data_IF_772037661317
#
_entry.id   IF_772037661317
#
_cell.length_a   1.000
_cell.length_b   1.000
_cell.length_c   1.000
_cell.angle_alpha   90.00
_cell.angle_beta   90.00
_cell.angle_gamma   90.00
#
_symmetry.space_group_name_H-M   'P 1'
#
loop_
_entity.id
_entity.type
_entity.pdbx_description
1 polymer ?
#
# COMPACT_ATOMS: atom_id res chain seq x y z
N UNK A 1 -22.20 69.38 -29.06
CA UNK A 1 -22.66 69.46 -27.09
C UNK A 1 -22.85 68.21 -26.64
N UNK A 2 -21.95 67.36 -25.93
CA UNK A 2 -21.74 66.16 -24.95
C UNK A 2 -22.07 64.78 -25.61
N UNK A 3 -21.75 63.99 -25.20
CA UNK A 3 -21.80 62.47 -24.50
C UNK A 3 -21.65 61.60 -25.03
N UNK A 4 -20.48 61.25 -25.67
CA UNK A 4 -19.66 59.85 -26.11
C UNK A 4 -18.03 59.72 -25.75
N UNK A 5 -17.53 59.72 -24.76
CA UNK A 5 -16.10 59.43 -23.82
C UNK A 5 -16.18 59.60 -22.46
N UNK A 6 -16.47 58.42 -21.96
CA UNK A 6 -16.13 58.54 -20.34
C UNK A 6 -17.04 57.27 -19.84
N UNK A 7 -16.78 56.15 -20.44
CA UNK A 7 -17.07 54.80 -20.25
C UNK A 7 -15.81 53.51 -20.55
N UNK A 8 -14.76 54.18 -21.64
CA UNK A 8 -13.97 53.02 -21.83
C UNK A 8 -12.53 53.15 -21.37
N UNK A 9 -12.48 54.38 -20.37
CA UNK A 9 -11.07 54.20 -19.31
C UNK A 9 -11.02 53.84 -18.49
N UNK A 10 -12.14 53.37 -17.45
CA UNK A 10 -12.57 52.53 -16.60
C UNK A 10 -12.11 50.87 -16.72
N UNK A 11 -11.92 50.53 -17.65
CA UNK A 11 -11.97 49.14 -17.72
C UNK A 11 -10.38 48.60 -17.67
N UNK A 12 -9.05 50.06 -18.16
CA UNK A 12 -8.05 48.96 -18.28
C UNK A 12 -7.24 49.89 -17.34
N UNK A 13 -7.66 50.22 -16.51
CA UNK A 13 -6.78 50.46 -15.20
C UNK A 13 -7.51 49.23 -13.84
N UNK A 14 -7.84 48.65 -14.08
CA UNK A 14 -7.96 47.33 -12.75
C UNK A 14 -6.92 46.10 -13.61
N UNK A 15 -6.11 46.22 -14.93
CA UNK A 15 -5.24 45.01 -14.90
C UNK A 15 -3.46 45.07 -14.75
N UNK A 16 -3.18 46.16 -14.08
CA UNK A 16 -2.18 46.57 -13.73
C UNK A 16 -1.49 47.43 -12.57
N UNK A 17 -2.59 46.64 -11.12
CA UNK A 17 -2.41 46.79 -10.07
C UNK A 17 -2.14 46.00 -9.20
N UNK A 18 -2.29 44.60 -9.41
CA UNK A 18 -2.53 43.07 -8.79
C UNK A 18 -1.19 42.11 -8.91
N UNK A 19 -0.10 42.62 -9.63
CA UNK A 19 1.34 41.97 -9.72
C UNK A 19 2.35 42.24 -8.71
N UNK A 20 1.96 43.17 -7.88
CA UNK A 20 3.19 43.21 -7.24
C UNK A 20 2.89 43.79 -5.34
N UNK A 21 2.18 42.69 -5.19
CA UNK A 21 2.18 42.55 -3.57
C UNK A 21 1.80 41.47 -3.05
N UNK A 22 2.76 40.67 -3.04
CA UNK A 22 2.79 39.09 -2.89
C UNK A 22 4.28 38.47 -2.98
N UNK A 23 4.76 39.51 -2.36
CA UNK A 23 6.42 39.40 -2.47
C UNK A 23 6.57 38.99 -0.44
N UNK A 24 5.82 37.92 -0.12
CA UNK A 24 5.98 37.70 0.73
C UNK A 24 7.24 36.33 0.91
N UNK A 25 7.97 37.25 1.38
CA UNK A 25 9.23 36.50 1.74
C UNK A 25 9.67 35.15 2.21
N UNK A 26 9.66 34.23 0.91
CA UNK A 26 10.55 33.29 0.87
C UNK A 26 11.74 33.16 1.53
N UNK A 27 11.72 33.26 2.65
CA UNK A 27 12.67 33.16 3.08
C UNK A 27 13.13 31.55 2.58
N UNK A 28 14.13 31.22 1.67
CA UNK A 28 14.61 30.21 1.63
C UNK A 28 15.32 30.09 2.85
N UNK A 29 14.81 29.45 3.41
CA UNK A 29 15.83 28.63 4.53
C UNK A 29 16.00 27.48 3.86
N UNK A 30 17.29 27.74 3.21
CA UNK A 30 18.55 26.66 2.65
C UNK A 30 17.93 25.78 3.60
N UNK A 31 17.47 24.16 3.52
CA UNK A 31 17.69 22.86 3.97
C UNK A 31 19.04 22.86 3.53
N UNK A 32 19.54 22.86 4.86
CA UNK A 32 21.33 22.40 4.75
C UNK A 32 21.06 21.08 4.07
N UNK A 33 21.21 20.94 2.95
CA UNK A 33 21.69 19.19 2.23
C UNK A 33 21.66 19.24 3.39
N UNK A 34 21.18 17.63 3.84
CA UNK A 34 21.51 16.95 5.12
C UNK A 34 22.55 15.58 4.75
N UNK A 35 23.63 16.01 5.12
CA UNK A 35 24.86 15.08 4.51
C UNK A 35 24.05 14.38 4.55
N UNK A 36 24.48 13.20 3.02
CA UNK A 36 24.24 12.12 3.05
C UNK A 36 24.82 11.39 3.98
N UNK A 37 23.64 10.62 4.75
CA UNK A 37 23.87 9.83 5.91
C UNK A 37 24.17 8.66 5.53
N UNK A 38 25.68 8.59 5.17
CA UNK A 38 26.44 7.37 4.72
C UNK A 38 26.61 6.77 6.41
N UNK A 39 25.30 5.79 6.76
CA UNK A 39 25.68 5.38 8.11
C UNK A 39 26.33 4.18 7.46
N UNK A 40 27.75 3.82 7.46
CA UNK A 40 28.63 2.64 7.56
C UNK A 40 27.17 1.87 7.75
N UNK A 41 27.30 0.52 7.16
CA UNK A 41 26.26 -0.41 6.82
C UNK A 41 26.69 -0.90 8.99
N UNK A 42 26.06 -0.55 9.59
CA UNK A 42 25.93 -0.71 11.39
C UNK A 42 25.55 -2.69 11.05
N UNK A 43 26.41 -3.50 11.04
CA UNK A 43 25.69 -4.76 11.10
C UNK A 43 25.00 -5.10 12.09
N UNK A 44 23.79 -5.09 11.79
CA UNK A 44 22.30 -5.12 12.58
C UNK A 44 22.77 -6.61 13.92
N UNK A 45 23.23 -6.66 14.62
CA UNK A 45 23.51 -8.03 15.33
C UNK A 45 22.18 -8.63 15.68
N UNK A 46 21.59 -9.50 14.08
CA UNK A 46 21.19 -10.50 14.52
C UNK A 46 21.19 -11.73 14.11
N UNK A 47 20.81 -13.47 14.17
CA UNK A 47 20.96 -14.05 13.04
C UNK A 47 19.69 -14.87 12.94
N UNK A 48 19.66 -15.16 11.56
CA UNK A 48 18.19 -15.44 10.90
C UNK A 48 17.94 -17.21 12.03
N UNK A 49 16.40 -16.48 12.56
CA UNK A 49 15.61 -17.37 13.35
C UNK A 49 15.09 -18.99 12.80
N UNK A 50 15.47 -19.97 13.63
CA UNK A 50 14.62 -21.10 12.94
C UNK A 50 13.36 -21.29 13.40
N UNK A 51 12.91 -21.68 12.53
CA UNK A 51 11.39 -22.19 12.01
C UNK A 51 10.34 -20.28 12.85
N UNK A 52 10.44 -19.53 12.71
CA UNK A 52 9.95 -18.49 13.27
C UNK A 52 8.32 -18.63 13.14
N UNK A 53 7.54 -18.45 13.80
CA UNK A 53 6.53 -18.24 13.68
C UNK A 53 5.80 -17.21 14.39
N UNK A 54 4.73 -16.20 13.37
CA UNK A 54 3.74 -15.04 13.76
C UNK A 54 2.96 -15.45 15.38
N UNK A 55 3.14 -14.96 16.41
CA UNK A 55 3.18 -14.71 18.08
C UNK A 55 1.81 -13.90 18.22
N UNK A 56 1.69 -13.43 19.74
CA UNK A 56 0.01 -13.10 19.86
C UNK A 56 0.29 -11.77 20.11
N UNK A 57 1.64 -11.30 20.26
CA UNK A 57 2.31 -10.30 20.93
C UNK A 57 2.44 -8.77 19.65
N UNK A 58 2.59 -9.79 18.48
CA UNK A 58 2.82 -8.87 16.99
C UNK A 58 1.25 -8.79 16.45
N UNK A 59 0.45 -9.80 17.11
CA UNK A 59 -1.09 -9.96 16.57
C UNK A 59 -1.36 -8.14 17.84
N UNK A 60 -1.30 -8.20 18.92
CA UNK A 60 -1.88 -7.18 19.96
C UNK A 60 -1.31 -5.74 18.72
N UNK A 61 0.15 -6.00 18.69
CA UNK A 61 0.80 -4.72 18.14
C UNK A 61 0.45 -4.30 16.83
N UNK A 62 0.07 -5.42 15.94
CA UNK A 62 -0.81 -5.43 14.91
C UNK A 62 -2.17 -4.62 14.83
N UNK A 63 -3.04 -5.34 15.39
CA UNK A 63 -4.14 -5.08 15.47
C UNK A 63 -4.34 -3.28 16.68
N UNK A 64 -3.09 -2.97 17.23
CA UNK A 64 -3.31 -1.71 17.93
C UNK A 64 -2.98 -0.50 16.78
N UNK A 65 -2.04 -0.76 15.99
CA UNK A 65 -1.69 0.21 14.85
C UNK A 65 -2.59 0.20 14.21
N UNK A 66 -3.42 -0.94 13.32
CA UNK A 66 -4.39 -1.00 12.71
C UNK A 66 -5.49 0.26 12.83
N UNK A 67 -6.02 -0.07 14.27
CA UNK A 67 -7.19 0.51 14.92
C UNK A 67 -6.37 2.45 14.74
N UNK A 68 -5.60 2.41 15.70
CA UNK A 68 -4.79 3.70 15.69
C UNK A 68 -4.87 4.41 14.09
N UNK A 69 -4.49 4.05 13.59
CA UNK A 69 -4.36 4.46 11.70
C UNK A 69 -5.79 4.32 11.25
N UNK A 70 -6.88 3.60 11.82
CA UNK A 70 -8.50 3.76 11.03
C UNK A 70 -8.51 3.06 9.90
N UNK A 71 -7.81 1.96 9.98
CA UNK A 71 -8.11 1.35 8.56
C UNK A 71 -8.66 0.14 8.20
N UNK A 72 -10.17 0.40 9.16
CA UNK A 72 -11.68 -0.22 9.19
C UNK A 72 -12.30 1.34 8.23
N UNK A 73 -11.47 2.30 8.06
CA UNK A 73 -12.55 3.84 7.45
C UNK A 73 -12.20 3.44 6.04
N UNK A 74 -11.30 2.56 5.79
CA UNK A 74 -10.46 2.35 4.05
C UNK A 74 -11.55 1.49 3.54
N UNK A 75 -12.89 2.45 2.85
CA UNK A 75 -13.46 1.48 1.82
C UNK A 75 -12.85 1.76 0.15
N UNK A 76 -11.91 1.18 -0.36
CA UNK A 76 -11.54 1.40 -1.35
C UNK A 76 -12.26 0.27 -2.54
N UNK A 77 -11.88 0.68 -3.35
CA UNK A 77 -11.82 -0.40 -4.28
C UNK A 77 -10.43 -1.71 -4.29
N UNK A 78 -11.00 -2.71 -4.51
CA UNK A 78 -10.42 -3.94 -5.00
C UNK A 78 -10.44 -4.76 -3.81
N UNK A 79 -10.88 -4.44 -2.22
CA UNK A 79 -10.99 -4.86 -1.45
C UNK A 79 -11.58 -6.16 -0.97
N UNK A 80 -13.12 -5.98 -1.75
CA UNK A 80 -13.68 -7.31 -2.50
C UNK A 80 -13.25 -8.45 -2.91
N UNK A 81 -12.02 -7.93 -3.33
CA UNK A 81 -11.03 -9.49 -4.12
C UNK A 81 -10.29 -10.43 -3.21
N UNK A 82 -10.42 -9.71 -1.89
CA UNK A 82 -9.65 -10.24 -0.31
C UNK A 82 -10.81 -10.79 0.30
N UNK A 83 -11.64 -10.31 0.33
CA UNK A 83 -12.82 -10.41 1.06
C UNK A 83 -14.03 -10.13 0.29
N UNK A 84 -14.70 -11.34 0.07
CA UNK A 84 -16.20 -10.89 -0.88
C UNK A 84 -17.17 -9.70 -0.33
N UNK A 85 -17.38 -9.96 1.56
CA UNK A 85 -18.33 -9.18 1.85
C UNK A 85 -17.79 -7.93 2.20
N UNK A 86 -16.62 -7.28 1.95
CA UNK A 86 -15.93 -6.61 3.02
C UNK A 86 -16.50 -5.41 2.98
N UNK A 87 -17.24 -4.86 2.05
CA UNK A 87 -18.09 -3.69 1.93
C UNK A 87 -19.34 -3.88 3.27
N UNK A 88 -19.92 -5.10 3.55
CA UNK A 88 -20.49 -4.79 4.39
C UNK A 88 -20.53 -5.25 5.92
N UNK A 89 -19.20 -5.27 5.96
CA UNK A 89 -18.61 -5.41 7.53
C UNK A 89 -18.50 -4.06 8.13
N UNK A 90 -18.84 -3.99 9.38
CA UNK A 90 -18.28 -3.15 10.46
C UNK A 90 -17.09 -2.75 10.57
N UNK A 91 -16.77 -1.57 11.19
CA UNK A 91 -15.47 -1.77 11.46
C UNK A 91 -14.26 -2.51 11.90
N UNK A 92 -15.03 -3.10 12.96
CA UNK A 92 -14.36 -4.20 13.79
C UNK A 92 -13.77 -5.56 12.86
N UNK A 93 -14.67 -5.81 12.47
CA UNK A 93 -14.46 -6.73 11.51
C UNK A 93 -13.68 -6.58 10.12
N UNK A 94 -13.40 -5.26 9.35
CA UNK A 94 -12.47 -5.07 8.38
C UNK A 94 -11.71 -4.77 9.40
N UNK A 95 -11.35 -4.65 10.60
CA UNK A 95 -9.46 -4.53 11.28
C UNK A 95 -9.32 -6.09 11.39
N UNK A 96 -9.91 -6.88 11.53
CA UNK A 96 -9.87 -8.65 11.54
C UNK A 96 -9.22 -8.74 10.07
N UNK A 97 -9.93 -8.24 8.94
CA UNK A 97 -9.55 -9.05 7.69
C UNK A 97 -7.90 -8.33 7.29
N UNK A 98 -7.97 -6.68 7.59
CA UNK A 98 -6.92 -6.17 7.98
C UNK A 98 -5.54 -7.11 8.26
N UNK A 99 -5.71 -7.46 9.71
CA UNK A 99 -4.98 -7.92 10.48
C UNK A 99 -4.79 -9.63 10.10
N UNK A 100 -5.37 -10.14 9.23
CA UNK A 100 -5.47 -11.89 8.47
C UNK A 100 -4.29 -11.52 7.47
N UNK A 101 -4.78 -10.32 6.54
CA UNK A 101 -3.78 -9.85 5.31
C UNK A 101 -2.22 -9.85 5.77
N UNK A 102 -1.94 -8.52 6.63
CA UNK A 102 -1.11 -7.84 7.23
C UNK A 102 -0.06 -8.79 7.79
N UNK A 103 -0.51 -10.34 8.45
CA UNK A 103 -0.18 -11.35 8.98
C UNK A 103 0.84 -12.38 7.98
N UNK A 104 -0.30 -12.50 7.10
CA UNK A 104 -0.54 -13.28 6.08
C UNK A 104 1.26 -12.42 5.00
N UNK A 105 0.87 -11.12 4.53
CA UNK A 105 2.26 -10.27 4.32
C UNK A 105 3.62 -10.41 4.38
N UNK A 106 3.46 -10.23 6.31
CA UNK A 106 4.96 -10.77 6.92
C UNK A 106 5.61 -12.09 6.63
N UNK A 107 4.88 -13.31 6.16
CA UNK A 107 4.98 -14.23 5.99
C UNK A 107 5.78 -14.42 4.79
N UNK A 108 5.13 -13.96 3.32
CA UNK A 108 5.84 -13.73 2.31
C UNK A 108 6.81 -13.16 2.31
N UNK A 109 6.88 -11.91 2.82
CA UNK A 109 7.90 -10.77 2.77
C UNK A 109 9.57 -11.77 3.73
N UNK A 110 9.17 -11.90 4.98
CA UNK A 110 10.15 -12.46 6.20
C UNK A 110 9.94 -13.88 6.13
N UNK A 111 8.83 -14.76 5.96
CA UNK A 111 8.63 -15.96 6.63
C UNK A 111 8.91 -15.84 8.53
N UNK A 112 7.73 -14.84 8.84
CA UNK A 112 8.12 -14.21 10.37
C UNK A 112 8.91 -14.45 10.56
N UNK A 113 10.48 -14.02 10.11
CA UNK A 113 11.90 -13.45 10.63
C UNK A 113 11.91 -12.06 10.78
N UNK A 114 11.92 -11.65 11.92
CA UNK A 114 12.61 -10.08 12.20
C UNK A 114 13.78 -9.66 12.02
N UNK A 115 14.64 -10.79 11.50
CA UNK A 115 16.19 -10.77 11.51
C UNK A 115 16.36 -10.43 9.98
N UNK A 116 15.52 -11.05 8.87
CA UNK A 116 15.88 -10.92 7.58
C UNK A 116 16.45 -9.62 7.07
N UNK A 117 17.21 -9.41 5.81
CA UNK A 117 17.57 -8.52 5.48
C UNK A 117 18.21 -9.22 3.93
N UNK A 118 17.62 -8.35 3.00
CA UNK A 118 17.84 -8.20 1.51
C UNK A 118 18.50 -7.32 0.60
N UNK A 119 19.41 -7.75 0.18
CA UNK A 119 20.12 -6.36 -0.53
C UNK A 119 19.07 -6.55 -2.11
N UNK A 120 18.54 -4.98 -1.96
CA UNK A 120 17.75 -5.16 -3.38
C UNK A 120 18.62 -4.50 -4.87
N UNK A 121 18.26 -4.93 -5.60
CA UNK A 121 18.44 -4.97 -7.40
C UNK A 121 18.88 -3.28 -7.82
N UNK A 122 18.18 -2.06 -7.08
CA UNK A 122 18.15 -0.98 -7.13
C UNK A 122 19.02 -0.33 -6.29
N UNK A 123 19.43 0.94 -6.57
CA UNK A 123 19.96 1.98 -5.80
C UNK A 123 19.06 3.06 -5.04
N UNK A 124 19.57 3.17 -3.76
CA UNK A 124 19.17 4.52 -3.04
C UNK A 124 19.24 5.93 -4.21
N UNK A 125 18.75 7.02 -3.32
CA UNK A 125 19.15 8.58 -3.75
C UNK A 125 21.06 8.87 -3.44
N UNK A 126 21.53 8.27 -2.31
CA UNK A 126 22.65 7.99 -2.13
C UNK A 126 23.33 7.27 -3.28
N UNK A 127 23.13 6.67 -4.32
CA UNK A 127 23.60 5.48 -4.88
C UNK A 127 23.72 4.55 -4.63
N UNK A 128 23.51 3.76 -3.49
CA UNK A 128 24.32 2.84 -2.66
C UNK A 128 22.79 1.96 -2.64
N UNK A 129 23.33 0.36 -2.85
CA UNK A 129 22.52 -0.54 -2.94
C UNK A 129 21.05 -0.63 -1.51
N UNK A 130 20.08 -0.20 -1.92
CA UNK A 130 19.37 -0.50 -0.96
C UNK A 130 18.75 -1.85 -0.03
N UNK A 131 18.89 -1.40 1.16
CA UNK A 131 18.62 -3.12 2.39
C UNK A 131 17.27 -2.88 3.50
N UNK A 132 16.65 -4.40 2.34
CA UNK A 132 15.15 -4.34 3.25
C UNK A 132 15.87 -5.08 4.46
N UNK A 133 14.64 -5.12 5.44
CA UNK A 133 14.86 -5.30 6.42
C UNK A 133 13.75 -5.50 7.32
N UNK A 134 13.29 -6.70 8.19
CA UNK A 134 12.52 -7.23 9.03
C UNK A 134 11.43 -8.11 8.77
N UNK A 135 10.05 -8.18 9.49
CA UNK A 135 8.91 -8.56 9.06
C UNK A 135 8.26 -8.30 7.66
N UNK A 136 8.10 -7.13 7.44
CA UNK A 136 7.38 -6.42 6.23
C UNK A 136 8.77 -5.69 5.09
N UNK A 137 10.40 -6.02 5.49
CA UNK A 137 10.75 -5.86 4.53
C UNK A 137 10.83 -4.57 4.36
N UNK A 138 11.40 -3.48 4.76
CA UNK A 138 11.37 -2.10 5.08
C UNK A 138 12.51 -1.46 4.97
N UNK A 139 12.77 -0.64 3.98
CA UNK A 139 14.13 -0.04 4.03
C UNK A 139 14.42 1.39 4.78
N UNK A 140 15.48 1.98 5.24
CA UNK A 140 15.55 2.80 5.97
C UNK A 140 14.81 4.31 5.21
N UNK A 141 15.71 4.52 3.95
CA UNK A 141 15.26 5.62 3.38
C UNK A 141 13.54 5.67 2.88
N UNK A 142 12.97 4.57 2.67
CA UNK A 142 11.45 4.75 2.58
C UNK A 142 11.02 5.19 3.88
N UNK A 143 11.21 4.62 4.90
CA UNK A 143 10.60 4.68 6.47
C UNK A 143 10.54 6.19 6.60
N UNK A 144 11.89 6.69 6.11
CA UNK A 144 11.69 8.32 6.61
C UNK A 144 10.82 9.03 5.44
N UNK A 145 10.54 8.40 4.31
CA UNK A 145 9.16 8.88 3.92
C UNK A 145 8.01 8.79 4.25
N UNK A 146 7.90 8.00 5.30
CA UNK A 146 6.63 7.75 5.62
C UNK A 146 6.79 8.38 7.66
N UNK A 147 7.50 9.22 7.64
CA UNK A 147 7.88 9.27 9.31
C UNK A 147 7.50 8.11 10.05
N UNK A 148 8.39 7.23 9.81
CA UNK A 148 8.08 5.88 10.55
C UNK A 148 9.43 6.07 12.15
N UNK A 149 10.24 6.99 11.69
CA UNK A 149 11.00 7.42 13.25
C UNK A 149 12.08 6.43 13.89
N UNK A 150 12.59 5.93 12.76
CA UNK A 150 13.87 5.29 13.10
C UNK A 150 15.18 5.80 12.73
N UNK A 151 16.10 6.00 13.83
CA UNK A 151 17.34 6.22 14.43
C UNK A 151 18.18 6.23 13.31
N UNK A 152 18.14 4.70 13.17
CA UNK A 152 19.41 4.06 12.00
C UNK A 152 18.53 2.72 11.53
N UNK A 153 19.08 1.80 10.41
CA UNK A 153 18.18 0.93 9.41
C UNK A 153 18.37 -0.62 10.71
N UNK A 154 18.80 -0.07 11.77
CA UNK A 154 18.72 -1.70 13.14
C UNK A 154 17.70 -1.92 13.48
N UNK A 155 17.08 -0.79 13.73
CA UNK A 155 15.94 -0.35 14.71
C UNK A 155 14.78 -0.85 13.57
N UNK A 156 14.68 -0.84 12.60
CA UNK A 156 13.99 -1.65 11.44
C UNK A 156 13.34 -3.16 11.83
N UNK A 157 14.84 -3.99 12.41
CA UNK A 157 14.42 -5.16 13.00
C UNK A 157 13.58 -5.68 14.22
N UNK A 158 13.68 -4.35 15.06
CA UNK A 158 12.44 -4.77 16.23
C UNK A 158 10.89 -4.42 15.72
N UNK A 159 10.65 -6.08 15.97
CA UNK A 159 9.03 -6.23 15.43
C UNK A 159 8.23 -5.28 15.81
N UNK A 160 7.78 -4.52 17.06
CA UNK A 160 6.82 -3.39 17.06
C UNK A 160 7.08 -2.44 16.32
N UNK A 161 8.71 -1.69 16.14
CA UNK A 161 8.42 -0.45 15.27
C UNK A 161 7.90 -0.87 13.82
N UNK A 162 8.82 -2.14 13.27
CA UNK A 162 8.57 -2.58 11.87
C UNK A 162 6.93 -2.47 11.38
N UNK A 163 6.17 -3.29 12.51
CA UNK A 163 4.47 -3.56 12.46
C UNK A 163 4.16 -2.05 12.05
N UNK A 164 4.74 -1.49 13.32
CA UNK A 164 4.22 0.53 13.20
C UNK A 164 4.14 1.15 11.95
N UNK A 165 5.27 0.90 11.62
CA UNK A 165 6.21 1.78 9.88
C UNK A 165 5.02 1.18 9.15
N UNK A 166 5.15 -0.29 8.92
CA UNK A 166 4.53 -0.99 7.85
C UNK A 166 2.42 -0.41 7.81
N UNK A 167 2.20 -0.45 8.61
CA UNK A 167 0.66 0.17 8.86
C UNK A 167 0.85 1.59 8.19
N UNK A 168 1.82 2.27 8.83
CA UNK A 168 1.76 3.74 8.58
C UNK A 168 1.92 3.78 6.76
N UNK A 169 2.91 3.03 6.02
CA UNK A 169 2.75 2.86 4.40
C UNK A 169 1.63 2.66 4.34
N UNK A 170 1.26 1.49 5.00
CA UNK A 170 -0.57 0.66 3.92
C UNK A 170 -1.19 1.96 4.00
N UNK A 171 -1.47 2.35 5.19
CA UNK A 171 -2.73 3.69 5.20
C UNK A 171 -2.52 4.53 4.76
N UNK A 172 -1.22 5.19 4.70
CA UNK A 172 -0.42 6.61 3.30
C UNK A 172 -1.04 6.34 1.86
N UNK A 173 -0.60 4.79 1.57
CA UNK A 173 -0.41 4.77 0.52
C UNK A 173 -1.99 4.75 0.00
N UNK A 174 -2.50 3.63 0.46
CA UNK A 174 -4.62 3.57 0.04
C UNK A 174 -4.68 4.82 0.46
N UNK A 175 -5.12 5.67 1.05
CA UNK A 175 -5.60 7.39 1.81
C UNK A 175 -5.05 8.16 0.21
N UNK A 176 -3.82 7.73 -0.33
CA UNK A 176 -3.23 8.96 -1.42
C UNK A 176 -3.85 8.50 -2.50
N UNK A 177 -3.92 7.01 -2.83
CA UNK A 177 -4.04 6.36 -4.07
C UNK A 177 -5.40 5.98 -4.43
N UNK A 178 -6.42 6.34 -3.32
CA UNK A 178 -8.06 5.73 -3.30
C UNK A 178 -8.48 4.09 -3.90
N UNK A 179 -7.21 3.07 -3.69
CA UNK A 179 -7.10 1.82 -3.99
C UNK A 179 -6.60 1.48 -3.16
N UNK A 180 -6.72 -0.07 -2.71
CA UNK A 180 -6.31 -1.13 -1.86
C UNK A 180 -5.41 -1.54 -2.20
N UNK A 181 -4.92 -1.90 -3.27
CA UNK A 181 -3.72 -2.56 -4.15
C UNK A 181 -3.80 -2.67 -5.37
N UNK A 182 -3.01 -3.04 -6.19
CA UNK A 182 -2.81 -3.75 -7.71
C UNK A 182 -2.16 -1.90 -8.59
N UNK A 183 -2.78 -2.19 -9.60
CA UNK A 183 -2.30 -1.48 -10.53
C UNK A 183 -3.36 -0.18 -10.90
N UNK A 184 -2.29 1.27 -10.20
CA UNK A 184 -3.26 2.65 -10.72
C UNK A 184 -3.94 2.66 -11.59
N UNK A 185 -4.85 3.45 -12.18
CA UNK A 185 -5.19 4.24 -13.63
C UNK A 185 -4.04 4.38 -14.72
N UNK A 186 -4.09 4.25 -16.08
CA UNK A 186 -2.94 4.81 -16.49
C UNK A 186 -2.66 6.36 -16.72
N UNK A 187 -3.05 6.98 -16.20
CA UNK A 187 -2.79 8.62 -16.23
C UNK A 187 -2.41 8.97 -14.32
N UNK A 188 -1.80 7.56 -13.64
CA UNK A 188 -1.71 8.05 -12.80
C UNK A 188 0.26 7.90 -12.30
N UNK A 189 0.95 8.77 -11.20
CA UNK A 189 2.36 8.94 -11.19
C UNK A 189 2.97 7.85 -10.63
N UNK A 190 1.94 6.96 -10.36
CA UNK A 190 2.80 5.38 -9.93
C UNK A 190 1.76 4.52 -11.03
N UNK A 191 2.84 3.25 -11.27
CA UNK A 191 1.76 2.19 -12.13
C UNK A 191 1.02 1.37 -11.51
N UNK A 192 1.86 0.99 -9.64
CA UNK A 192 1.00 0.11 -8.46
C UNK A 192 0.81 1.44 -7.18
N UNK A 193 -0.69 0.84 -6.83
CA UNK A 193 -1.58 1.57 -6.19
C UNK A 193 -1.58 0.68 -4.73
N UNK A 194 -1.59 1.26 -3.53
CA UNK A 194 -1.88 0.92 -2.33
C UNK A 194 -1.33 0.30 -1.81
N UNK A 195 -1.61 -1.17 -1.16
CA UNK A 195 -0.30 -2.12 -0.58
C UNK A 195 0.57 -2.04 -1.81
N UNK A 196 0.20 -2.70 -3.31
CA UNK A 196 1.03 -3.16 -4.47
C UNK A 196 1.77 -1.80 -4.72
N UNK A 197 1.91 -0.68 -4.12
CA UNK A 197 2.81 0.32 -4.48
C UNK A 197 4.09 0.00 -3.35
N UNK A 198 3.77 -0.52 -2.49
CA UNK A 198 5.34 -0.96 -1.73
C UNK A 198 5.63 -2.51 -1.71
N UNK A 199 4.63 -3.56 -1.69
CA UNK A 199 5.07 -4.21 -1.27
C UNK A 199 4.77 -5.17 -2.82
N UNK A 200 5.59 -6.11 -3.09
CA UNK A 200 5.92 -7.29 -3.98
C UNK A 200 4.16 -8.21 -4.28
N UNK A 201 4.47 -8.55 -3.11
CA UNK A 201 2.92 -9.90 -2.93
C UNK A 201 2.01 -9.57 -3.12
N UNK A 202 1.66 -8.81 -3.24
CA UNK A 202 0.30 -7.60 -3.87
C UNK A 202 0.20 -7.28 -5.45
N UNK A 203 1.41 -7.48 -6.31
CA UNK A 203 1.87 -7.41 -7.76
C UNK A 203 1.90 -9.48 -8.27
N UNK A 204 1.95 -10.23 -7.35
CA UNK A 204 2.32 -11.85 -7.61
C UNK A 204 0.59 -12.47 -7.55
N UNK A 205 -0.07 -12.53 -8.68
CA UNK A 205 -1.32 -13.28 -8.82
C UNK A 205 -1.45 -14.86 -7.41
N UNK A 206 -0.41 -15.14 -7.56
CA UNK A 206 -0.36 -16.74 -6.69
C UNK A 206 -0.53 -16.10 -5.66
N UNK A 207 -0.17 -15.77 -4.49
CA UNK A 207 0.10 -14.74 -3.59
C UNK A 207 -1.29 -13.94 -3.14
N UNK A 208 -1.93 -13.26 -4.21
CA UNK A 208 -2.64 -12.47 -3.92
C UNK A 208 -4.13 -13.80 -3.78
N UNK A 209 -3.87 -14.94 -4.52
CA UNK A 209 -5.07 -15.91 -4.67
C UNK A 209 -5.04 -16.86 -3.14
N UNK A 210 -3.40 -16.72 -2.58
CA UNK A 210 -2.99 -17.15 -1.16
C UNK A 210 -3.75 -16.25 0.14
N UNK A 211 -3.49 -14.99 -0.19
CA UNK A 211 -4.15 -13.99 0.76
C UNK A 211 -5.61 -14.06 0.86
N UNK A 212 -6.44 -13.91 -0.26
CA UNK A 212 -7.95 -13.97 -0.38
C UNK A 212 -8.59 -15.81 0.68
N UNK A 213 -7.48 -16.87 0.35
CA UNK A 213 -7.70 -18.17 0.58
C UNK A 213 -8.07 -18.12 2.10
N UNK A 214 -6.81 -17.56 2.91
CA UNK A 214 -6.39 -17.38 4.02
C UNK A 214 -7.42 -16.48 5.28
N UNK A 215 -7.95 -15.68 4.44
CA UNK A 215 -8.44 -14.51 4.66
C UNK A 215 -10.19 -15.34 4.59
N UNK A 216 -10.21 -15.75 3.75
CA UNK A 216 -12.05 -16.31 3.69
C UNK A 216 -12.10 -17.34 4.35
N UNK A 217 -10.81 -18.30 4.72
CA UNK A 217 -10.87 -19.38 5.34
C UNK A 217 -11.28 -18.87 6.83
N UNK A 218 -10.34 -17.94 7.35
CA UNK A 218 -10.41 -17.76 8.85
C UNK A 218 -11.31 -16.50 9.15
N UNK A 219 -12.16 -16.13 8.40
CA UNK A 219 -13.04 -15.17 8.54
C UNK A 219 -14.48 -15.43 8.15
N UNK A 220 -14.70 -16.72 7.94
CA UNK A 220 -15.60 -17.29 7.86
C UNK A 220 -16.65 -17.31 8.90
N UNK A 221 -18.35 -16.48 8.96
CA UNK A 221 -18.84 -16.24 7.76
C UNK A 221 -18.42 -15.16 7.24
N UNK A 222 -17.47 -14.28 7.74
CA UNK A 222 -17.81 -12.45 7.75
C UNK A 222 -17.28 -12.73 5.70
N UNK A 223 -16.45 -13.17 5.70
CA UNK A 223 -15.70 -12.83 4.54
C UNK A 223 -16.14 -13.47 2.77
N UNK A 224 -17.30 -14.29 3.43
CA UNK A 224 -17.89 -15.52 2.17
C UNK A 224 -17.49 -16.39 1.96
N UNK A 225 -17.82 -17.34 1.16
CA UNK A 225 -16.77 -18.25 0.41
C UNK A 225 -15.83 -18.28 -0.60
N UNK A 226 -14.55 -18.80 -0.53
CA UNK A 226 -14.00 -18.43 -1.91
C UNK A 226 -14.32 -18.28 -3.10
N UNK A 227 -14.32 -17.26 -4.07
CA UNK A 227 -14.79 -17.10 -5.10
C UNK A 227 -14.29 -18.71 -5.89
N UNK A 228 -13.10 -19.28 -5.51
CA UNK A 228 -13.18 -20.18 -6.23
C UNK A 228 -13.58 -21.69 -6.21
N UNK A 229 -14.51 -21.77 -4.87
CA UNK A 229 -15.23 -22.96 -3.88
C UNK A 229 -16.93 -21.98 -4.21
N UNK A 230 -16.95 -20.90 -5.12
CA UNK A 230 -17.96 -20.69 -5.60
C UNK A 230 -18.20 -21.55 -6.81
N UNK A 231 -17.29 -21.25 -7.35
CA UNK A 231 -17.55 -21.79 -8.87
C UNK A 231 -16.99 -23.56 -9.00
N UNK A 232 -16.87 -24.00 -7.86
CA UNK A 232 -16.59 -25.32 -7.79
C UNK A 232 -17.80 -25.97 -6.96
N UNK A 233 -18.47 -25.73 -6.64
CA UNK A 233 -19.96 -25.76 -5.82
C UNK A 233 -20.90 -25.11 -6.81
N UNK A 234 -21.02 -25.11 -8.10
CA UNK A 234 -22.16 -25.33 -8.70
C UNK A 234 -22.39 -26.98 -9.15
N UNK A 235 -23.42 -27.53 -8.29
CA UNK A 235 -24.08 -29.14 -8.25
C UNK A 235 -24.41 -29.00 -10.02
N UNK A 236 -23.77 -30.05 -10.64
CA UNK A 236 -24.52 -30.69 -11.76
C UNK A 236 -25.58 -30.68 -11.61
N UNK A 237 -27.10 -30.02 -11.79
CA UNK A 237 -28.18 -30.80 -11.41
C UNK A 237 -29.49 -29.70 -11.58
N UNK A 238 -29.70 -28.54 -12.19
CA UNK A 238 -30.87 -28.06 -13.00
C UNK A 238 -30.12 -27.68 -14.45
N UNK A 239 -30.89 -28.23 -15.33
CA UNK A 239 -31.26 -28.00 -16.55
C UNK A 239 -31.67 -26.43 -16.78
N UNK A 240 -30.65 -25.44 -17.37
CA UNK A 240 -31.27 -24.79 -18.41
C UNK A 240 -30.11 -24.87 -19.78
N UNK A 241 -31.00 -25.10 -20.67
CA UNK A 241 -30.47 -25.06 -22.22
C UNK A 241 -30.60 -23.39 -21.72
N UNK A 242 -29.20 -23.01 -22.34
CA UNK A 242 -28.83 -22.02 -23.23
C UNK A 242 -27.51 -22.02 -23.76
N UNK A 243 -27.31 -22.61 -25.13
CA UNK A 243 -25.95 -22.33 -25.69
C UNK A 243 -25.38 -21.04 -25.44
N UNK A 244 -24.21 -21.39 -25.02
CA UNK A 244 -23.09 -20.42 -25.65
C UNK A 244 -21.57 -21.13 -25.11
N UNK A 245 -20.74 -21.26 -25.68
CA UNK A 245 -19.02 -21.58 -25.37
C UNK A 245 -19.01 -20.13 -24.53
N UNK A 246 -18.60 -19.96 -23.49
CA UNK A 246 -17.46 -18.90 -22.61
C UNK A 246 -17.01 -19.31 -21.63
N UNK A 247 -15.80 -19.85 -22.08
CA UNK A 247 -14.77 -19.88 -20.95
C UNK A 247 -15.26 -18.93 -19.43
N UNK A 248 -14.99 -19.79 -18.31
CA UNK A 248 -15.38 -19.29 -17.29
C UNK A 248 -14.46 -17.66 -17.09
N UNK A 249 -14.60 -16.65 -17.56
CA UNK A 249 -13.98 -15.25 -16.95
C UNK A 249 -13.18 -15.41 -16.18
N UNK A 250 -11.67 -15.07 -16.16
CA UNK A 250 -10.87 -14.94 -15.38
C UNK A 250 -10.92 -13.46 -14.53
N UNK A 251 -12.07 -13.29 -13.21
CA UNK A 251 -11.80 -12.20 -12.86
C UNK A 251 -10.89 -10.92 -12.51
N UNK A 252 -9.70 -11.66 -12.68
CA UNK A 252 -8.09 -10.85 -13.02
C UNK A 252 -7.68 -10.56 -14.40
N UNK A 253 -8.28 -10.76 -15.32
CA UNK A 253 -8.00 -10.36 -16.70
C UNK A 253 -7.71 -9.04 -17.37
N UNK A 254 -7.43 -8.34 -16.11
CA UNK A 254 -7.00 -7.01 -16.16
C UNK A 254 -5.86 -6.98 -16.03
N UNK A 255 -4.63 -8.37 -15.74
CA UNK A 255 -3.77 -8.27 -15.05
C UNK A 255 -2.57 -8.62 -16.26
N UNK A 256 -2.77 -9.47 -17.22
CA UNK A 256 -2.50 -9.73 -18.35
C UNK A 256 -2.43 -9.44 -19.37
N UNK A 257 -2.27 -7.93 -19.61
CA UNK A 257 -1.72 -7.10 -20.55
C UNK A 257 -0.52 -6.40 -19.76
N UNK A 258 0.80 -7.10 -20.42
CA UNK A 258 1.91 -7.07 -20.29
C UNK A 258 2.77 -7.73 -20.04
N UNK A 259 2.95 -8.80 -20.64
CA UNK A 259 4.71 -9.79 -21.36
C UNK A 259 4.33 -9.88 -22.54
N UNK A 260 5.57 -8.34 -22.89
CA UNK A 260 5.95 -7.95 -23.95
C UNK A 260 6.77 -6.86 -24.12
N UNK A 261 7.91 -7.40 -24.08
CA UNK A 261 9.17 -5.93 -24.03
C UNK A 261 10.76 -6.69 -23.81
N UNK A 262 10.99 -7.89 -24.08
CA UNK A 262 12.76 -7.61 -24.75
C UNK A 262 12.80 -6.80 -26.05
#
# INVERSE_FOLDING_TARGET
MTQTSLRDDLINICLATAAALFLLVFVSKAHAAGSPSSDPVKVCGSSKLRNPKWNAAWTDILKTELKENRVSEIDLLRTEMLCTNYRRLDKTDREKVWTVIMTQLAEFESSYDPNVKYVENFRNSAGERVVSRGLYQISKESSDLYDCGFDNACQIHDPKKNIACAVKILVSNMKRQGIAFGMCPRNSQSRFCGASAYWGPFRNMKKLIAFQAVVSKKLQPLCGANHASRLAGVVPGQSQRRSSNAQPANPFAWMTENTGGN
#
